data_IF_648615222501
#
_entry.id   IF_648615222501
#
_cell.length_a   1.000
_cell.length_b   1.000
_cell.length_c   1.000
_cell.angle_alpha   90.00
_cell.angle_beta   90.00
_cell.angle_gamma   90.00
#
_symmetry.space_group_name_H-M   'P 1'
#
loop_
_entity.id
_entity.type
_entity.pdbx_description
1 polymer ?
#
# COMPACT_ATOMS: atom_id res chain seq x y z
N UNK A 1 -47.45 47.27 39.90
CA UNK A 1 -47.70 48.38 39.84
C UNK A 1 -46.25 48.69 39.02
N UNK A 2 -45.80 49.08 38.14
CA UNK A 2 -44.93 49.78 37.21
C UNK A 2 -43.39 49.39 36.84
N UNK A 3 -42.52 49.01 36.23
CA UNK A 3 -42.44 49.39 34.90
C UNK A 3 -41.58 50.57 34.46
N UNK A 4 -40.84 50.16 33.40
CA UNK A 4 -39.72 51.38 32.50
C UNK A 4 -38.44 50.90 32.96
N UNK A 5 -37.34 51.19 32.02
CA UNK A 5 -37.20 51.04 30.46
C UNK A 5 -36.13 52.01 30.11
N UNK A 6 -35.49 51.10 29.50
CA UNK A 6 -34.64 52.21 28.11
C UNK A 6 -33.67 53.33 28.07
N UNK A 7 -32.46 53.35 28.16
CA UNK A 7 -31.65 54.25 27.36
C UNK A 7 -30.71 54.04 26.99
N UNK A 8 -29.64 53.72 25.80
CA UNK A 8 -29.44 54.16 24.32
C UNK A 8 -28.99 55.45 24.20
N UNK A 9 -27.33 55.42 23.49
CA UNK A 9 -26.70 55.82 23.25
C UNK A 9 -25.41 55.85 23.54
N UNK A 10 -23.99 54.97 22.87
CA UNK A 10 -23.98 55.11 21.62
C UNK A 10 -22.72 56.82 20.76
N UNK A 11 -21.28 56.74 20.99
CA UNK A 11 -20.57 57.23 20.12
C UNK A 11 -19.50 56.13 20.10
N UNK A 12 -19.22 55.43 19.17
CA UNK A 12 -18.49 55.19 17.64
C UNK A 12 -17.43 55.55 17.41
N UNK A 13 -16.03 54.65 17.05
CA UNK A 13 -14.97 54.84 15.84
C UNK A 13 -14.15 53.40 15.94
N UNK A 14 -13.50 53.74 14.42
CA UNK A 14 -14.01 52.13 13.57
C UNK A 14 -12.64 51.27 13.60
N UNK A 15 -13.32 50.17 11.89
CA UNK A 15 -12.56 49.75 11.26
C UNK A 15 -11.10 48.73 11.74
N UNK A 16 -10.93 47.80 10.61
CA UNK A 16 -11.44 47.05 9.85
C UNK A 16 -11.75 45.23 9.85
N UNK A 17 -13.05 44.54 8.91
CA UNK A 17 -12.69 43.39 8.96
C UNK A 17 -10.86 43.00 8.19
N UNK A 18 -10.85 41.76 8.61
CA UNK A 18 -10.37 40.89 7.62
C UNK A 18 -10.35 39.58 8.01
N UNK A 19 -10.76 38.11 7.33
CA UNK A 19 -9.87 37.11 7.02
C UNK A 19 -10.05 36.11 8.47
N UNK A 20 -10.62 34.58 8.74
CA UNK A 20 -10.81 33.82 8.23
C UNK A 20 -9.12 32.85 8.45
N UNK A 21 -8.94 31.85 9.07
CA UNK A 21 -8.08 30.72 9.53
C UNK A 21 -8.89 29.60 10.01
N UNK A 22 -9.40 28.61 9.41
CA UNK A 22 -9.57 27.55 10.15
C UNK A 22 -8.62 26.63 10.46
N UNK A 23 -8.44 25.89 11.72
CA UNK A 23 -7.52 25.34 12.13
C UNK A 23 -6.84 24.57 11.42
N UNK A 24 -5.43 25.01 11.46
CA UNK A 24 -4.13 24.16 10.31
C UNK A 24 -4.36 22.56 11.42
N UNK A 25 -5.10 21.65 11.08
CA UNK A 25 -5.14 20.53 9.88
C UNK A 25 -3.62 19.96 9.87
N UNK A 26 -2.61 19.83 10.62
CA UNK A 26 -1.61 19.16 10.41
C UNK A 26 -1.57 18.14 9.00
N UNK A 27 -1.23 18.97 7.76
CA UNK A 27 -0.85 17.92 6.98
C UNK A 27 0.59 16.98 7.27
N UNK A 28 0.03 15.41 7.38
CA UNK A 28 0.72 14.78 7.42
C UNK A 28 1.32 15.00 6.15
N UNK A 29 2.70 14.56 5.79
CA UNK A 29 3.10 14.53 4.40
C UNK A 29 2.60 13.78 3.75
N UNK A 30 2.00 13.45 2.66
CA UNK A 30 2.17 12.57 1.69
C UNK A 30 3.30 12.11 1.49
N UNK A 31 3.64 10.91 2.04
CA UNK A 31 5.33 10.53 1.19
C UNK A 31 4.93 10.08 -0.34
N UNK A 32 5.24 11.11 -1.30
CA UNK A 32 5.17 10.94 -2.95
C UNK A 32 6.45 9.26 -3.00
N UNK A 33 5.95 9.20 -3.04
CA UNK A 33 6.66 7.28 -3.45
C UNK A 33 6.29 7.16 -5.02
N UNK A 34 7.35 7.53 -6.08
CA UNK A 34 7.38 7.15 -7.42
C UNK A 34 8.01 5.62 -7.78
N UNK A 35 7.50 5.57 -8.69
CA UNK A 35 7.42 3.69 -9.10
C UNK A 35 7.90 4.47 -11.25
N UNK A 36 8.74 3.93 -11.28
CA UNK A 36 9.02 4.21 -12.38
C UNK A 36 9.06 2.95 -14.16
N UNK A 37 8.71 3.42 -14.74
CA UNK A 37 8.87 2.13 -15.83
C UNK A 37 8.98 2.93 -17.50
N UNK A 38 9.51 2.27 -18.28
CA UNK A 38 10.04 2.49 -19.66
C UNK A 38 10.95 2.23 -19.76
N UNK A 39 11.25 1.32 -20.84
CA UNK A 39 12.31 0.96 -21.76
C UNK A 39 13.74 2.16 -22.41
N UNK A 40 14.92 2.35 -21.52
CA UNK A 40 15.93 2.74 -21.76
C UNK A 40 15.69 4.35 -21.31
N UNK A 41 14.71 4.77 -21.45
CA UNK A 41 15.02 6.58 -21.36
C UNK A 41 13.78 7.85 -21.37
N UNK A 42 12.23 6.75 -21.60
CA UNK A 42 11.26 7.50 -21.15
C UNK A 42 10.23 7.32 -19.62
N UNK A 43 11.08 8.08 -18.71
CA UNK A 43 10.06 7.80 -16.90
C UNK A 43 8.67 8.42 -17.70
N UNK A 44 7.44 7.89 -17.22
CA UNK A 44 6.31 8.65 -16.62
C UNK A 44 5.50 8.08 -15.75
N UNK A 45 4.98 8.99 -15.32
CA UNK A 45 4.55 9.20 -13.89
C UNK A 45 2.84 8.45 -14.16
N UNK A 46 2.91 7.07 -13.68
CA UNK A 46 1.40 6.48 -13.26
C UNK A 46 1.28 6.34 -11.64
N UNK A 47 0.22 7.15 -11.28
CA UNK A 47 -0.27 7.01 -10.08
C UNK A 47 -1.76 6.94 -10.26
N UNK A 48 -2.21 5.35 -10.53
CA UNK A 48 -3.97 5.03 -10.26
C UNK A 48 -4.89 5.50 -9.11
N UNK A 49 -4.80 6.54 -8.68
CA UNK A 49 -6.57 6.45 -8.07
C UNK A 49 -7.65 6.49 -9.00
N UNK A 50 -8.76 6.05 -7.79
CA UNK A 50 -10.26 5.87 -8.63
C UNK A 50 -10.35 6.73 -9.53
N UNK A 51 -9.81 8.15 -9.60
CA UNK A 51 -10.17 9.30 -10.45
C UNK A 51 -9.47 9.06 -12.05
N UNK A 52 -8.47 8.00 -12.41
CA UNK A 52 -7.64 8.13 -13.59
C UNK A 52 -8.90 7.62 -14.76
N UNK A 53 -8.17 7.49 -15.54
CA UNK A 53 -9.06 7.09 -16.74
C UNK A 53 -8.79 5.48 -16.82
N UNK A 54 -9.67 4.56 -17.22
CA UNK A 54 -9.24 3.05 -16.91
C UNK A 54 -8.38 2.75 -18.28
N UNK A 55 -7.92 3.56 -19.24
CA UNK A 55 -6.70 3.39 -19.72
C UNK A 55 -5.49 3.61 -19.27
N UNK A 56 -5.38 4.74 -18.15
CA UNK A 56 -4.38 4.77 -17.83
C UNK A 56 -4.19 3.63 -16.63
N UNK A 57 -4.72 3.49 -15.64
CA UNK A 57 -4.91 2.09 -15.30
C UNK A 57 -4.59 0.85 -15.49
N UNK A 58 -4.81 0.68 -16.90
CA UNK A 58 -3.93 -0.63 -17.65
C UNK A 58 -2.65 -0.67 -18.70
N UNK A 59 -2.80 0.80 -18.69
CA UNK A 59 -1.08 1.25 -18.90
C UNK A 59 -0.33 1.43 -17.90
N UNK A 60 -0.72 1.64 -16.35
CA UNK A 60 0.04 1.61 -15.40
C UNK A 60 0.50 0.31 -14.86
N UNK A 61 -0.71 -0.68 -14.84
CA UNK A 61 -0.47 -2.41 -14.34
C UNK A 61 -0.05 -3.03 -16.14
N UNK A 62 0.32 -2.85 -17.02
CA UNK A 62 0.67 -3.51 -17.72
C UNK A 62 1.65 -2.69 -19.17
N UNK A 63 2.14 -1.15 -18.82
CA UNK A 63 3.02 -0.63 -19.86
C UNK A 63 2.73 -0.16 -21.02
N UNK A 64 1.38 -0.08 -21.13
CA UNK A 64 0.78 0.56 -22.53
C UNK A 64 -0.08 1.77 -22.95
N UNK A 65 0.20 2.20 -23.90
CA UNK A 65 -1.32 2.93 -24.53
C UNK A 65 -2.00 2.09 -25.34
N UNK A 66 -3.82 2.54 -24.84
CA UNK A 66 -4.73 1.64 -24.72
C UNK A 66 -5.88 2.04 -26.15
N UNK A 67 -6.30 0.91 -26.79
CA UNK A 67 -7.56 1.62 -27.70
C UNK A 67 -8.87 1.65 -26.58
N UNK A 68 -9.65 2.65 -27.12
CA UNK A 68 -10.99 3.27 -26.04
C UNK A 68 -11.58 2.16 -25.39
N UNK A 69 -10.80 2.36 -24.19
CA UNK A 69 -12.16 1.54 -23.12
C UNK A 69 -13.83 1.59 -23.18
N UNK A 70 -13.86 2.71 -23.77
CA UNK A 70 -15.62 2.97 -24.07
C UNK A 70 -16.36 2.12 -24.28
N UNK A 71 -16.21 0.94 -25.24
CA UNK A 71 -17.40 -0.40 -25.49
C UNK A 71 -17.10 -1.15 -24.27
N UNK A 72 -16.21 -1.03 -23.37
CA UNK A 72 -16.03 -2.41 -22.46
C UNK A 72 -16.84 -2.15 -21.26
N UNK A 73 -17.12 -0.74 -20.87
CA UNK A 73 -18.03 0.39 -19.58
C UNK A 73 -19.56 -0.16 -19.79
N UNK A 74 -19.76 -0.53 -21.29
CA UNK A 74 -21.16 -0.42 -21.00
C UNK A 74 -21.79 -1.74 -20.82
N UNK A 75 -21.01 -2.63 -21.05
CA UNK A 75 -21.25 -4.25 -20.08
C UNK A 75 -20.79 -4.30 -18.71
N UNK A 76 -20.23 -3.04 -17.85
CA UNK A 76 -20.04 -3.43 -16.71
C UNK A 76 -20.97 -2.45 -15.70
N UNK A 77 -21.67 -1.77 -16.91
CA UNK A 77 -22.75 -0.65 -16.52
C UNK A 77 -24.19 -1.61 -15.45
N UNK A 78 -24.42 -3.11 -16.02
CA UNK A 78 -25.21 -4.24 -15.25
C UNK A 78 -24.41 -5.12 -14.00
N UNK A 79 -23.26 -4.31 -13.74
CA UNK A 79 -22.88 -5.12 -12.49
C UNK A 79 -23.24 -4.42 -11.39
N UNK A 80 -23.54 -5.28 -10.60
CA UNK A 80 -24.00 -3.87 -8.92
C UNK A 80 -23.04 -3.77 -8.14
N UNK A 81 -21.43 -3.84 -8.30
CA UNK A 81 -20.81 -3.85 -7.57
C UNK A 81 -19.95 -2.99 -7.70
N UNK A 82 -19.32 -2.54 -8.43
CA UNK A 82 -18.15 -1.89 -9.17
C UNK A 82 -17.92 -1.56 -10.80
N UNK A 83 -18.45 -1.04 -11.41
CA UNK A 83 -18.40 -0.64 -12.82
C UNK A 83 -17.15 -0.39 -13.37
N UNK A 84 -16.23 0.47 -12.52
CA UNK A 84 -15.15 0.98 -12.79
C UNK A 84 -14.15 -0.50 -12.54
N UNK A 85 -14.02 -1.20 -11.33
CA UNK A 85 -13.58 -2.27 -11.10
C UNK A 85 -13.46 -3.06 -12.49
N UNK A 86 -15.06 -3.97 -12.96
CA UNK A 86 -15.52 -4.76 -13.82
C UNK A 86 -15.01 -4.40 -14.85
N UNK A 87 -14.63 -2.77 -15.56
CA UNK A 87 -13.87 -2.15 -16.70
C UNK A 87 -12.50 -2.54 -16.55
N UNK A 88 -11.93 -2.74 -15.65
CA UNK A 88 -10.00 -2.82 -15.30
C UNK A 88 -9.97 -4.58 -15.77
N UNK A 89 -10.97 -5.05 -14.80
CA UNK A 89 -10.81 -6.64 -14.96
C UNK A 89 -10.61 -6.83 -16.16
N UNK A 90 -12.25 -6.35 -16.86
CA UNK A 90 -12.39 -7.14 -18.55
C UNK A 90 -11.14 -6.44 -19.10
N UNK A 91 -10.99 -5.85 -19.08
CA UNK A 91 -9.58 -5.18 -19.59
C UNK A 91 -8.28 -5.68 -19.82
N UNK A 92 -7.93 -6.10 -18.74
CA UNK A 92 -7.27 -6.99 -18.01
C UNK A 92 -6.65 -8.11 -18.92
N UNK A 93 -7.97 -8.70 -18.53
CA UNK A 93 -8.38 -10.13 -19.55
C UNK A 93 -8.23 -10.06 -20.87
N UNK A 94 -8.73 -9.30 -21.51
CA UNK A 94 -8.56 -8.86 -23.33
C UNK A 94 -6.98 -8.26 -23.42
N UNK A 95 -6.30 -7.91 -23.19
CA UNK A 95 -5.66 -7.09 -23.73
C UNK A 95 -3.73 -7.46 -23.12
N UNK A 96 -4.04 -7.92 -22.09
CA UNK A 96 -3.09 -8.47 -21.36
C UNK A 96 -2.54 -10.04 -21.20
N UNK A 97 -4.15 -10.72 -21.57
CA UNK A 97 -3.98 -11.99 -21.83
C UNK A 97 -2.66 -12.46 -23.57
N UNK A 98 -2.49 -11.75 -24.31
CA UNK A 98 -2.00 -11.47 -25.45
C UNK A 98 0.19 -11.40 -25.45
N UNK A 99 -0.13 -11.19 -23.87
CA UNK A 99 1.43 -9.92 -23.61
C UNK A 99 2.34 -11.66 -23.45
N UNK A 100 3.64 -10.97 -23.52
CA UNK A 100 5.12 -12.27 -22.83
C UNK A 100 5.72 -11.62 -21.69
N UNK A 101 5.56 -9.93 -21.05
CA UNK A 101 6.09 -9.96 -20.04
C UNK A 101 4.63 -8.47 -19.46
N UNK A 102 5.24 -8.79 -18.12
CA UNK A 102 4.89 -7.73 -17.61
C UNK A 102 5.67 -7.33 -16.09
N UNK A 103 6.75 -6.40 -16.40
CA UNK A 103 8.03 -6.25 -15.02
C UNK A 103 7.00 -6.05 -14.26
N UNK A 104 6.04 -4.83 -14.15
CA UNK A 104 5.72 -4.38 -12.47
C UNK A 104 3.72 -3.88 -12.83
N UNK A 105 3.26 -4.56 -11.74
CA UNK A 105 2.07 -4.53 -11.65
C UNK A 105 1.25 -3.78 -10.43
N UNK A 106 1.21 -2.77 -10.13
CA UNK A 106 0.48 -1.52 -9.32
C UNK A 106 -1.29 -1.59 -9.96
N UNK A 107 -2.04 -1.96 -8.69
CA UNK A 107 -3.26 -1.78 -8.55
C UNK A 107 -3.90 -1.32 -7.59
N UNK A 108 -4.51 -0.28 -7.46
CA UNK A 108 -5.12 0.58 -6.36
C UNK A 108 -6.46 0.52 -6.49
N UNK A 109 -7.31 0.98 -5.19
CA UNK A 109 -8.70 1.39 -5.15
C UNK A 109 -9.88 0.79 -6.01
N UNK A 110 -9.73 -0.26 -6.17
CA UNK A 110 -10.43 -1.87 -6.59
C UNK A 110 -10.91 -2.60 -5.99
N UNK A 111 -12.45 -2.75 -6.42
CA UNK A 111 -12.92 -4.02 -5.51
C UNK A 111 -13.34 -4.60 -6.70
N UNK A 112 -12.63 -6.34 -6.11
CA UNK A 112 -12.59 -6.88 -7.56
C UNK A 112 -13.49 -8.49 -6.73
N UNK A 113 -14.07 -8.43 -5.62
CA UNK A 113 -14.93 -9.09 -5.38
C UNK A 113 -15.92 -9.49 -6.68
N UNK A 114 -15.49 -11.10 -6.93
CA UNK A 114 -16.27 -10.90 -8.23
C UNK A 114 -15.81 -11.30 -9.50
N UNK A 115 -14.45 -10.10 -9.67
CA UNK A 115 -13.73 -10.02 -10.28
C UNK A 115 -12.49 -10.57 -10.34
N UNK A 116 -11.79 -11.20 -9.06
CA UNK A 116 -10.97 -11.53 -9.21
C UNK A 116 -10.16 -12.48 -10.25
N UNK A 117 -10.70 -13.24 -10.70
CA UNK A 117 -10.02 -14.16 -11.59
C UNK A 117 -10.26 -13.70 -12.70
N UNK A 118 -10.82 -12.99 -13.54
CA UNK A 118 -11.04 -12.22 -14.56
C UNK A 118 -9.71 -11.15 -14.42
N UNK A 119 -9.52 -10.35 -13.30
CA UNK A 119 -8.58 -9.83 -13.12
C UNK A 119 -6.56 -10.55 -12.95
N UNK A 120 -6.95 -11.36 -11.90
CA UNK A 120 -5.22 -12.24 -11.90
C UNK A 120 -4.98 -13.61 -12.83
N UNK A 121 -6.14 -13.99 -13.49
CA UNK A 121 -5.53 -15.14 -14.53
C UNK A 121 -4.56 -14.35 -15.39
N UNK A 122 -5.06 -13.49 -16.21
CA UNK A 122 -3.88 -13.26 -17.54
C UNK A 122 -2.62 -12.64 -16.60
N UNK A 123 -2.49 -12.01 -15.54
CA UNK A 123 -1.42 -11.77 -14.78
C UNK A 123 -0.26 -13.33 -14.34
N UNK A 124 -1.19 -14.33 -14.25
CA UNK A 124 -0.44 -15.12 -13.65
C UNK A 124 0.24 -16.01 -14.63
N UNK A 125 0.57 -15.67 -15.26
CA UNK A 125 1.51 -16.33 -16.82
C UNK A 125 3.20 -15.53 -16.53
N UNK A 126 2.87 -14.30 -15.88
CA UNK A 126 4.01 -13.60 -15.30
C UNK A 126 4.68 -14.23 -14.57
N UNK A 127 6.10 -14.52 -14.55
CA UNK A 127 6.83 -15.30 -13.46
C UNK A 127 7.80 -14.37 -13.11
N UNK A 128 8.47 -13.68 -14.37
CA UNK A 128 9.52 -12.05 -14.16
C UNK A 128 9.11 -10.98 -13.65
N UNK A 129 8.05 -10.75 -13.01
CA UNK A 129 7.71 -9.68 -11.81
C UNK A 129 8.81 -8.53 -11.59
N UNK A 130 8.94 -7.52 -11.78
CA UNK A 130 9.72 -7.17 -10.64
C UNK A 130 9.12 -6.31 -9.41
N UNK A 131 8.02 -5.69 -9.47
CA UNK A 131 6.96 -5.03 -8.77
C UNK A 131 5.72 -5.44 -8.82
N UNK A 132 5.26 -6.17 -7.01
CA UNK A 132 3.82 -6.17 -6.83
C UNK A 132 3.40 -4.97 -5.94
N UNK A 133 2.75 -4.34 -6.27
CA UNK A 133 1.72 -3.35 -5.18
C UNK A 133 0.35 -3.08 -5.89
N UNK A 134 -0.12 -3.47 -4.35
CA UNK A 134 -1.73 -3.76 -4.23
C UNK A 134 -2.57 -2.70 -2.56
N UNK A 135 -2.91 -2.30 -3.53
CA UNK A 135 -3.06 -0.64 -1.91
C UNK A 135 -4.57 -0.45 -2.39
N UNK A 136 -5.46 -0.84 -0.80
CA UNK A 136 -7.00 -0.40 -0.92
C UNK A 136 -7.71 -1.62 -1.74
N UNK A 137 -7.38 -2.65 -2.10
CA UNK A 137 -8.06 -3.46 -2.96
C UNK A 137 -8.91 -4.51 -1.90
N UNK A 138 -9.75 -4.35 -3.02
CA UNK A 138 -11.19 -5.65 -2.04
C UNK A 138 -11.01 -6.76 -2.48
N UNK A 139 -11.23 -7.99 -2.00
CA UNK A 139 -10.65 -9.29 -2.63
C UNK A 139 -12.12 -10.06 -1.97
N UNK A 140 -12.66 -11.14 -2.55
CA UNK A 140 -13.26 -12.34 -2.42
C UNK A 140 -11.79 -13.46 -2.22
N UNK A 141 -11.90 -14.60 -1.55
CA UNK A 141 -11.67 -15.52 -1.04
C UNK A 141 -10.42 -16.19 -2.62
N UNK A 142 -11.12 -16.01 -3.63
CA UNK A 142 -10.52 -16.22 -4.87
C UNK A 142 -9.53 -15.55 -5.23
N UNK A 143 -9.83 -14.28 -4.79
CA UNK A 143 -8.87 -13.00 -5.47
C UNK A 143 -7.60 -12.98 -4.13
N UNK A 144 -8.32 -13.24 -2.97
CA UNK A 144 -7.07 -13.29 -2.43
C UNK A 144 -6.37 -14.87 -1.92
N UNK A 145 -6.36 -15.72 -2.83
CA UNK A 145 -5.75 -16.84 -3.14
C UNK A 145 -4.90 -16.89 -4.43
N UNK A 146 -5.75 -15.92 -5.40
CA UNK A 146 -4.85 -15.38 -6.68
C UNK A 146 -3.72 -15.08 -6.64
N UNK A 147 -3.56 -13.77 -5.97
CA UNK A 147 -2.42 -12.75 -5.20
C UNK A 147 -1.70 -13.42 -4.29
N UNK A 148 -2.31 -14.33 -3.37
CA UNK A 148 -1.00 -14.84 -3.14
C UNK A 148 -0.48 -15.90 -3.53
N UNK A 149 -0.96 -16.48 -4.35
CA UNK A 149 -0.38 -17.56 -5.54
C UNK A 149 0.82 -17.06 -6.43
N UNK A 150 -0.09 -15.10 -6.90
CA UNK A 150 0.86 -14.45 -7.64
C UNK A 150 2.03 -14.14 -7.16
N UNK A 151 2.00 -13.94 -6.06
CA UNK A 151 3.36 -13.42 -5.18
C UNK A 151 4.60 -14.45 -5.15
N UNK A 152 3.82 -15.29 -4.56
CA UNK A 152 4.68 -16.49 -4.04
C UNK A 152 5.39 -17.12 -5.54
N UNK A 153 4.99 -16.98 -6.80
CA UNK A 153 5.44 -17.32 -7.57
C UNK A 153 6.40 -16.69 -8.81
N UNK A 154 6.55 -15.59 -8.32
CA UNK A 154 7.47 -14.43 -8.68
C UNK A 154 8.72 -14.32 -7.77
N UNK A 155 9.56 -15.18 -7.84
CA UNK A 155 10.88 -15.06 -7.05
C UNK A 155 11.75 -13.60 -7.60
N UNK A 156 11.54 -13.01 -8.87
CA UNK A 156 12.07 -12.10 -9.65
C UNK A 156 12.14 -10.78 -8.41
N UNK A 157 11.13 -10.58 -7.66
CA UNK A 157 10.42 -9.65 -6.62
C UNK A 157 11.53 -8.33 -6.23
N UNK A 158 11.50 -6.82 -6.99
CA UNK A 158 12.38 -6.56 -6.38
C UNK A 158 11.49 -5.21 -5.03
N UNK A 159 10.02 -5.52 -4.94
CA UNK A 159 9.37 -4.69 -4.73
C UNK A 159 7.90 -5.69 -4.34
N UNK A 160 7.73 -5.63 -2.86
CA UNK A 160 6.45 -6.12 -2.79
C UNK A 160 5.67 -5.53 -1.56
N UNK A 161 4.77 -5.14 -1.94
CA UNK A 161 3.42 -3.95 -1.48
C UNK A 161 1.77 -4.73 -1.21
N UNK A 162 2.02 -4.42 0.23
CA UNK A 162 0.50 -5.33 0.23
C UNK A 162 -0.11 -4.48 1.24
N UNK A 163 -0.95 -3.55 1.08
CA UNK A 163 -1.29 -2.06 1.92
C UNK A 163 -3.14 -2.15 2.01
N UNK A 164 -3.86 -2.19 3.70
CA UNK A 164 -5.54 -1.87 3.02
C UNK A 164 -5.95 -3.05 2.30
N UNK A 165 -6.11 -4.74 2.13
CA UNK A 165 -6.56 -5.70 1.30
C UNK A 165 -7.82 -6.02 2.10
N UNK A 166 -8.88 -5.67 1.67
CA UNK A 166 -10.33 -5.84 2.83
C UNK A 166 -10.85 -7.71 1.89
N UNK A 167 -10.48 -8.33 2.55
CA UNK A 167 -11.01 -10.03 2.38
C UNK A 167 -10.01 -10.52 2.15
N UNK A 168 -8.19 -10.19 2.57
CA UNK A 168 -7.80 -11.24 2.75
C UNK A 168 -7.34 -11.39 3.83
N UNK A 169 -7.40 -12.52 4.28
CA UNK A 169 -7.25 -13.00 5.64
C UNK A 169 -5.68 -12.87 6.40
N UNK A 170 -5.31 -13.03 7.31
CA UNK A 170 -4.56 -12.83 8.04
C UNK A 170 -3.15 -14.00 7.32
N UNK A 171 -4.09 -15.24 7.55
CA UNK A 171 -3.26 -16.77 7.16
C UNK A 171 -2.64 -16.31 5.87
N UNK A 172 -3.55 -15.90 4.54
CA UNK A 172 -2.63 -15.35 3.47
C UNK A 172 -1.41 -14.41 3.26
N UNK A 173 -1.46 -13.12 3.93
CA UNK A 173 -0.25 -12.34 4.56
C UNK A 173 0.90 -13.42 5.22
N UNK A 174 0.44 -14.44 6.31
CA UNK A 174 1.29 -15.16 6.91
C UNK A 174 2.21 -15.95 5.98
N UNK A 175 1.69 -16.69 5.28
CA UNK A 175 1.52 -17.65 4.06
C UNK A 175 2.75 -16.33 3.29
N UNK A 176 2.62 -15.46 2.86
CA UNK A 176 3.42 -14.71 1.73
C UNK A 176 4.93 -14.13 2.77
N UNK A 177 4.83 -13.81 4.04
CA UNK A 177 5.83 -13.31 4.96
C UNK A 177 6.79 -14.23 5.50
N UNK A 178 6.28 -15.64 5.20
CA UNK A 178 7.24 -16.88 5.41
C UNK A 178 7.61 -17.27 4.65
N UNK A 179 6.99 -16.97 3.09
CA UNK A 179 8.15 -17.31 1.68
C UNK A 179 8.94 -15.67 1.72
N UNK A 180 8.86 -15.33 2.09
CA UNK A 180 9.71 -13.39 1.67
C UNK A 180 11.26 -13.81 1.66
N UNK A 181 11.96 -15.21 2.03
CA UNK A 181 13.13 -15.38 2.14
C UNK A 181 13.04 -16.14 0.36
N UNK A 182 12.55 -16.52 -0.34
CA UNK A 182 12.47 -16.66 -1.41
C UNK A 182 12.82 -15.92 -2.66
N UNK A 183 12.62 -14.38 -2.09
CA UNK A 183 12.52 -13.36 -2.95
C UNK A 183 14.10 -13.00 -2.75
N UNK A 184 15.13 -13.19 -3.44
CA UNK A 184 16.56 -12.76 -3.41
C UNK A 184 16.77 -11.58 -3.81
N UNK A 185 15.62 -10.83 -4.51
CA UNK A 185 16.17 -9.33 -5.23
C UNK A 185 15.22 -8.52 -4.29
N UNK A 186 14.45 -9.03 -3.51
CA UNK A 186 14.12 -8.14 -2.59
C UNK A 186 14.16 -6.26 -1.84
N UNK A 187 14.13 -5.52 -2.73
CA UNK A 187 14.37 -4.22 -2.09
C UNK A 187 13.38 -2.82 -1.31
N UNK A 188 12.42 -3.86 -1.43
CA UNK A 188 11.18 -3.01 -0.61
C UNK A 188 10.06 -3.97 -0.37
N UNK A 189 9.59 -4.05 1.01
CA UNK A 189 8.61 -4.59 1.90
C UNK A 189 7.48 -4.22 2.73
N UNK A 190 6.11 -4.16 1.93
CA UNK A 190 5.90 -3.12 2.65
C UNK A 190 3.96 -4.43 2.77
N UNK A 191 3.66 -4.51 4.42
CA UNK A 191 2.65 -5.50 4.81
C UNK A 191 2.09 -4.33 5.61
N UNK A 192 0.78 -3.99 5.29
CA UNK A 192 -0.35 -3.22 6.69
C UNK A 192 -1.47 -2.71 5.83
N UNK A 193 -2.33 -2.78 7.33
CA UNK A 193 -3.55 -2.11 6.88
C UNK A 193 -3.74 -0.63 7.97
N UNK A 194 -4.42 0.61 6.91
CA UNK A 194 -5.00 1.26 8.05
C UNK A 194 -6.36 1.81 8.45
N UNK A 195 -7.21 0.68 7.67
CA UNK A 195 -8.48 0.65 7.14
C UNK A 195 -8.90 -0.01 8.71
N UNK A 196 -7.94 -1.45 9.61
CA UNK A 196 -7.86 -2.15 11.10
C UNK A 196 -7.15 -1.73 11.77
N UNK A 197 -6.72 -0.81 11.79
CA UNK A 197 -5.32 -0.89 13.23
C UNK A 197 -5.63 -2.03 14.29
N UNK A 198 -6.74 -2.31 14.96
CA UNK A 198 -7.03 -3.33 16.15
C UNK A 198 -7.06 -4.49 15.77
N UNK A 199 -6.70 -4.86 14.18
CA UNK A 199 -6.31 -6.63 13.96
C UNK A 199 -5.35 -6.29 13.14
N UNK A 200 -4.69 -7.85 13.84
CA UNK A 200 -3.51 -8.16 13.04
C UNK A 200 -3.26 -8.94 11.78
N UNK A 201 -2.21 -8.25 10.72
CA UNK A 201 -2.34 -8.52 9.43
C UNK A 201 -1.49 -9.41 9.17
N UNK A 202 -0.52 -9.32 9.92
CA UNK A 202 0.65 -11.00 10.13
C UNK A 202 0.68 -11.09 11.80
N UNK A 203 0.75 -12.77 11.84
CA UNK A 203 0.86 -13.15 13.10
C UNK A 203 1.93 -12.48 13.85
N UNK A 204 2.14 -12.64 15.41
CA UNK A 204 3.10 -12.19 15.55
C UNK A 204 4.62 -12.71 15.75
N UNK A 205 4.56 -14.16 15.16
CA UNK A 205 5.67 -15.09 14.95
C UNK A 205 6.33 -15.23 13.81
N UNK A 206 5.37 -14.85 12.73
CA UNK A 206 5.74 -14.81 11.37
C UNK A 206 6.22 -12.71 11.15
N UNK A 207 5.65 -11.70 11.68
CA UNK A 207 6.28 -10.43 12.01
C UNK A 207 7.23 -10.69 12.57
N UNK A 208 7.44 -11.09 13.48
CA UNK A 208 9.02 -11.37 14.20
C UNK A 208 9.79 -12.27 13.15
N UNK A 209 10.10 -13.20 12.62
CA UNK A 209 10.88 -13.57 11.77
C UNK A 209 10.95 -12.54 10.33
N UNK A 210 10.36 -11.71 9.90
CA UNK A 210 11.16 -10.71 9.15
C UNK A 210 11.68 -10.03 9.53
N UNK A 211 12.36 -9.93 10.94
CA UNK A 211 13.49 -8.91 11.48
C UNK A 211 14.80 -9.65 10.76
N UNK A 212 15.01 -10.89 10.14
CA UNK A 212 16.03 -10.87 9.22
C UNK A 212 15.99 -10.43 8.01
N UNK A 213 15.14 -9.83 7.69
CA UNK A 213 15.17 -9.03 6.13
C UNK A 213 15.76 -7.81 6.14
N UNK A 214 15.80 -6.63 7.74
CA UNK A 214 16.28 -5.36 7.83
C UNK A 214 17.93 -5.86 7.67
N UNK A 215 18.32 -7.00 7.99
CA UNK A 215 20.17 -7.07 7.74
C UNK A 215 20.72 -7.83 6.62
N UNK A 216 19.20 -8.00 5.65
CA UNK A 216 19.24 -8.69 4.21
C UNK A 216 20.72 -6.97 2.91
N UNK A 217 21.95 -7.21 2.37
CA UNK A 217 22.35 -6.35 1.92
C UNK A 217 21.31 -5.50 0.98
N UNK A 218 20.39 -6.08 0.39
CA UNK A 218 19.58 -6.14 -0.84
C UNK A 218 18.23 -5.12 -0.45
N UNK A 219 18.43 -5.37 0.58
CA UNK A 219 16.71 -4.03 1.62
C UNK A 219 16.77 -3.09 1.60
N UNK A 220 15.93 -1.79 1.31
CA UNK A 220 16.06 -0.63 1.48
C UNK A 220 15.20 0.03 2.29
N UNK A 221 13.85 -0.40 1.89
CA UNK A 221 12.76 0.00 2.61
C UNK A 221 11.81 -1.34 3.18
N UNK A 222 11.45 -1.49 4.66
CA UNK A 222 10.55 -2.11 4.91
C UNK A 222 9.43 -1.47 6.44
N UNK A 223 8.44 -2.14 6.03
CA UNK A 223 6.82 -1.91 6.55
C UNK A 223 6.04 -3.11 6.42
N UNK A 224 5.84 -2.87 8.00
CA UNK A 224 4.91 -3.40 8.52
C UNK A 224 4.00 -2.91 9.47
N UNK A 225 2.55 -3.07 9.98
CA UNK A 225 1.92 -2.75 10.50
C UNK A 225 0.81 -3.38 11.48
N UNK A 226 -0.20 -2.63 12.61
CA UNK A 226 -0.76 -3.35 12.97
C UNK A 226 -0.89 -3.85 14.30
N UNK A 227 -1.77 -4.61 14.88
CA UNK A 227 -2.20 -4.73 16.15
C UNK A 227 -1.68 -6.29 16.26
N UNK A 228 -0.34 -6.68 15.65
CA UNK A 228 0.64 -8.13 15.49
C UNK A 228 1.69 -7.57 15.66
N UNK A 229 1.85 -6.20 15.59
CA UNK A 229 3.04 -5.55 16.50
C UNK A 229 3.49 -5.73 17.15
N UNK A 230 4.10 -6.26 18.11
CA UNK A 230 3.81 -6.34 19.94
C UNK A 230 5.13 -6.12 20.07
N UNK A 231 5.37 -6.37 21.81
CA UNK A 231 6.63 -6.10 22.10
C UNK A 231 7.65 -6.63 21.93
N UNK A 232 7.41 -8.19 21.58
CA UNK A 232 7.93 -9.67 20.86
C UNK A 232 8.73 -9.53 19.77
N UNK A 233 7.83 -8.74 18.63
CA UNK A 233 8.46 -8.37 17.24
C UNK A 233 9.39 -6.93 17.47
N UNK A 234 9.27 -5.96 17.95
CA UNK A 234 10.15 -4.80 18.36
C UNK A 234 11.55 -5.48 18.97
N UNK A 235 11.25 -6.32 20.03
CA UNK A 235 12.49 -6.86 20.56
C UNK A 235 13.31 -8.09 19.56
N UNK A 236 12.73 -8.40 18.67
CA UNK A 236 13.17 -9.10 17.12
C UNK A 236 13.64 -8.22 16.26
N UNK A 237 13.29 -7.31 15.73
CA UNK A 237 13.74 -6.29 14.74
C UNK A 237 15.34 -5.71 15.69
N UNK A 238 14.86 -5.35 16.85
CA UNK A 238 16.39 -4.78 17.84
C UNK A 238 17.66 -5.76 17.83
N UNK A 239 16.98 -7.04 18.28
CA UNK A 239 18.29 -8.24 18.38
C UNK A 239 18.90 -8.09 16.46
N UNK A 240 18.10 -8.10 15.72
CA UNK A 240 18.69 -8.48 14.31
C UNK A 240 19.39 -7.44 14.19
N UNK A 241 19.18 -6.27 14.32
CA UNK A 241 19.94 -4.66 14.07
C UNK A 241 21.76 -4.39 14.95
N UNK A 242 21.53 -5.33 16.36
CA UNK A 242 22.15 -5.13 17.69
C UNK A 242 23.39 -6.67 16.82
N UNK A 243 22.92 -7.22 16.31
CA UNK A 243 23.79 -8.19 16.47
C UNK A 243 24.02 -8.42 14.84
N UNK A 244 23.31 -7.79 14.25
CA UNK A 244 24.22 -8.53 13.02
C UNK A 244 24.27 -6.88 11.68
N UNK A 245 24.51 -5.77 12.34
CA UNK A 245 24.37 -4.66 12.00
C UNK A 245 22.62 -4.42 11.07
N UNK A 246 22.60 -3.12 10.15
CA UNK A 246 21.87 -2.66 9.08
C UNK A 246 22.41 -3.66 7.68
N UNK A 247 21.26 -3.88 7.17
CA UNK A 247 22.09 -3.87 5.74
C UNK A 247 22.26 -2.75 4.56
N UNK A 248 23.16 -3.34 3.92
CA UNK A 248 24.20 -1.79 3.48
C UNK A 248 23.40 -0.48 3.06
N UNK A 249 22.19 -0.97 2.71
CA UNK A 249 21.63 0.30 1.79
C UNK A 249 20.26 0.07 2.40
N UNK A 250 19.91 0.03 3.83
CA UNK A 250 18.58 -0.08 4.59
C UNK A 250 18.33 1.67 4.98
N UNK A 251 17.70 2.01 4.46
CA UNK A 251 17.31 3.52 4.82
C UNK A 251 16.16 3.64 5.63
N UNK A 252 15.05 2.89 5.55
CA UNK A 252 13.63 3.19 6.85
C UNK A 252 13.26 1.62 6.85
N UNK A 253 12.99 1.98 8.02
CA UNK A 253 12.30 0.88 9.12
C UNK A 253 10.76 1.14 9.63
N UNK A 254 9.86 1.09 8.98
CA UNK A 254 8.62 1.71 9.35
C UNK A 254 7.66 0.20 10.40
N UNK A 255 7.18 0.25 11.85
CA UNK A 255 6.93 -0.43 12.62
C UNK A 255 5.60 0.61 12.76
N UNK A 256 4.43 0.38 12.04
CA UNK A 256 3.56 1.27 12.12
C UNK A 256 2.25 0.43 12.87
N UNK A 257 1.36 1.33 13.56
CA UNK A 257 0.24 1.14 14.92
C UNK A 257 0.82 -0.30 15.59
N UNK A 258 2.22 0.28 16.30
CA UNK A 258 2.81 -1.01 17.10
C UNK A 258 2.09 -1.12 18.23
N UNK A 259 1.94 -2.11 18.91
CA UNK A 259 1.65 -2.70 20.61
C UNK A 259 2.85 -2.68 21.03
N UNK A 260 3.68 -2.68 20.99
CA UNK A 260 5.46 -2.39 21.55
C UNK A 260 4.99 -1.43 22.97
N UNK A 261 5.76 -2.32 23.90
CA UNK A 261 5.93 -1.61 25.29
C UNK A 261 6.66 -0.47 24.75
N UNK A 262 6.60 0.54 25.57
CA UNK A 262 7.47 2.08 25.62
C UNK A 262 9.16 1.82 25.26
N UNK A 263 9.20 1.20 26.02
CA UNK A 263 10.86 0.57 26.50
C UNK A 263 11.40 0.19 25.13
N UNK A 264 10.54 -1.32 24.50
CA UNK A 264 10.60 -1.78 23.59
C UNK A 264 10.93 -0.78 22.21
N UNK A 265 10.11 -0.05 22.22
CA UNK A 265 10.22 0.86 21.38
C UNK A 265 11.41 1.97 21.25
N UNK A 266 11.76 2.49 22.62
CA UNK A 266 12.45 3.26 22.27
C UNK A 266 13.91 2.50 22.67
N UNK A 267 13.85 2.06 22.88
CA UNK A 267 15.52 0.68 22.99
C UNK A 267 15.74 0.64 21.27
N UNK A 268 14.61 -0.40 20.38
CA UNK A 268 14.70 0.11 18.79
C UNK A 268 15.06 0.96 18.28
N UNK A 269 14.62 1.96 18.46
CA UNK A 269 14.76 3.42 17.79
C UNK A 269 16.27 3.77 18.36
N UNK A 270 16.64 3.57 19.39
CA UNK A 270 18.07 4.35 19.68
C UNK A 270 19.01 3.29 19.01
N UNK A 271 18.74 2.01 18.71
CA UNK A 271 19.36 1.02 18.22
C UNK A 271 19.51 1.44 16.78
N UNK A 272 18.07 2.05 15.81
CA UNK A 272 17.76 2.01 14.63
C UNK A 272 18.82 3.48 14.11
N UNK A 273 18.73 4.52 14.63
CA UNK A 273 19.34 5.56 15.10
C UNK A 273 20.84 5.50 15.01
N UNK A 274 21.52 4.88 15.88
CA UNK A 274 23.19 4.18 15.90
C UNK A 274 23.40 3.44 14.23
N UNK A 275 22.64 2.68 14.24
CA UNK A 275 22.92 2.26 13.03
C UNK A 275 22.80 3.42 11.57
N UNK A 276 21.69 4.23 11.63
CA UNK A 276 21.66 5.27 10.63
C UNK A 276 20.38 4.62 9.93
N UNK A 277 19.82 4.19 10.49
CA UNK A 277 18.21 3.65 9.73
C UNK A 277 16.74 4.91 10.21
#
# INVERSE_FOLDING_TARGET
>A
AFAAGFFAGRESSPVPAALTEPAVLSRVPESDRHVFYGNGDTRRECSVRKKGSINDMVVCIAGLAMPSVRRLRDRCVESRIDPYSCAVAMTMSADVSSRDEAEDVDFQDLDLRTFAKMFFSPLQKFDGMRSLFAERVTLDDDGALALTEMALRNTGLEMLSLIDLPGMSSGRFDTIAQNVHTFPNLKDFKVYSNDRPERPVLSESVAATLAALVTRPSMVTFAIGNAGVTTRVCRAFEAELRNKGRGAVLTSLKLLQTKCSPEAAASLKAVAVEKGI
#
